data_IF_509738382767
#
_entry.id   IF_509738382767
#
_cell.length_a   1.000
_cell.length_b   1.000
_cell.length_c   1.000
_cell.angle_alpha   90.00
_cell.angle_beta   90.00
_cell.angle_gamma   90.00
#
_symmetry.space_group_name_H-M   'P 1'
#
loop_
_entity.id
_entity.type
_entity.pdbx_description
1 polymer ?
#
# COMPACT_ATOMS: atom_id res chain seq x y z
N UNK A 1 2.27 -24.09 -0.51
CA UNK A 1 2.37 -23.46 0.55
C UNK A 1 1.88 -22.08 0.43
N UNK A 2 0.57 -21.91 1.23
CA UNK A 2 -0.61 -20.80 0.93
C UNK A 2 0.02 -19.52 0.66
N UNK A 3 -0.42 -18.36 0.15
CA UNK A 3 -0.06 -16.91 0.01
C UNK A 3 0.49 -16.34 1.79
N UNK A 4 -1.27 -16.79 2.66
CA UNK A 4 -0.60 -16.19 4.28
C UNK A 4 0.37 -16.46 4.68
N UNK A 5 1.18 -18.33 4.26
CA UNK A 5 2.24 -19.12 4.69
C UNK A 5 3.43 -18.39 4.25
N UNK A 6 3.03 -18.03 3.22
CA UNK A 6 4.63 -17.37 1.97
C UNK A 6 4.65 -16.17 3.02
N UNK A 7 3.34 -14.96 3.22
CA UNK A 7 3.81 -13.83 3.74
C UNK A 7 4.55 -14.05 5.33
N UNK A 8 4.06 -14.79 6.06
CA UNK A 8 5.05 -14.99 7.03
C UNK A 8 5.96 -15.15 7.33
N UNK A 9 6.31 -16.67 6.58
CA UNK A 9 7.69 -16.64 6.20
C UNK A 9 8.46 -15.72 5.86
N UNK A 10 8.14 -14.64 4.71
CA UNK A 10 9.26 -13.74 4.49
C UNK A 10 9.75 -13.21 5.52
N UNK A 11 8.89 -12.56 6.40
CA UNK A 11 8.94 -11.71 7.65
C UNK A 11 9.78 -12.89 8.77
N UNK A 12 9.84 -14.19 8.79
CA UNK A 12 10.47 -14.79 9.77
C UNK A 12 11.94 -15.33 9.06
N UNK A 13 11.47 -14.89 7.79
CA UNK A 13 13.10 -15.22 7.12
C UNK A 13 14.02 -13.95 6.47
N UNK A 14 13.38 -12.52 6.28
CA UNK A 14 13.60 -11.19 6.03
C UNK A 14 13.96 -11.01 4.71
N UNK A 15 13.93 -12.05 3.76
CA UNK A 15 14.16 -12.58 2.42
C UNK A 15 12.96 -12.38 1.56
N UNK A 16 12.77 -11.75 0.72
CA UNK A 16 11.88 -12.33 -0.38
C UNK A 16 12.89 -13.07 -1.64
N UNK A 17 12.44 -14.22 -1.67
CA UNK A 17 13.56 -15.38 -2.84
C UNK A 17 12.87 -15.11 -4.05
N UNK A 18 13.94 -14.76 -4.84
CA UNK A 18 14.02 -14.47 -6.39
C UNK A 18 13.32 -15.74 -6.85
N UNK A 19 12.08 -15.67 -7.93
CA UNK A 19 11.83 -17.11 -8.65
C UNK A 19 12.42 -16.83 -10.06
N UNK A 20 12.37 -17.88 -10.41
CA UNK A 20 12.81 -18.00 -12.47
C UNK A 20 12.03 -17.02 -13.46
N UNK A 21 12.27 -16.35 -13.99
CA UNK A 21 12.06 -15.21 -14.88
C UNK A 21 12.23 -15.86 -16.61
N UNK A 22 11.57 -15.83 -17.25
CA UNK A 22 11.75 -15.71 -18.62
C UNK A 22 12.61 -14.20 -19.08
N UNK A 23 13.86 -14.08 -19.80
CA UNK A 23 14.04 -13.45 -20.35
C UNK A 23 14.15 -13.75 -21.85
N UNK A 24 14.85 -12.85 -23.15
CA UNK A 24 15.15 -13.25 -24.01
C UNK A 24 16.60 -13.09 -24.65
N UNK A 25 17.24 -12.36 -23.72
CA UNK A 25 18.48 -12.03 -23.39
C UNK A 25 19.29 -13.83 -23.53
N UNK A 26 19.46 -14.24 -24.51
CA UNK A 26 20.26 -15.69 -24.26
C UNK A 26 19.25 -16.72 -24.21
N UNK A 27 18.01 -16.95 -24.86
CA UNK A 27 17.29 -18.00 -24.92
C UNK A 27 18.20 -18.29 -26.17
N UNK A 28 19.49 -19.35 -25.88
CA UNK A 28 20.73 -20.08 -26.42
C UNK A 28 19.50 -21.36 -27.21
N UNK A 29 19.57 -21.33 -28.67
CA UNK A 29 19.35 -22.38 -29.25
C UNK A 29 19.13 -23.76 -28.60
N UNK A 30 18.22 -24.98 -29.02
CA UNK A 30 18.84 -26.20 -28.31
C UNK A 30 19.88 -26.64 -28.15
N UNK A 31 20.55 -27.02 -27.11
CA UNK A 31 21.43 -28.29 -26.76
C UNK A 31 22.49 -27.51 -25.49
N UNK A 32 22.14 -26.78 -24.94
CA UNK A 32 23.20 -26.42 -23.26
C UNK A 32 22.39 -26.71 -22.14
N UNK A 33 23.17 -26.51 -21.22
CA UNK A 33 22.39 -27.14 -19.20
C UNK A 33 21.54 -26.13 -19.65
N UNK A 34 20.33 -26.37 -18.73
CA UNK A 34 19.10 -25.42 -18.46
C UNK A 34 19.27 -24.54 -17.49
N UNK A 35 19.88 -25.00 -16.66
CA UNK A 35 20.22 -24.60 -15.32
C UNK A 35 20.84 -22.85 -15.33
N UNK A 36 22.06 -22.79 -16.81
CA UNK A 36 22.84 -21.58 -17.28
C UNK A 36 22.09 -20.09 -17.17
N UNK A 37 20.37 -20.58 -17.40
CA UNK A 37 19.73 -19.92 -18.17
C UNK A 37 18.74 -18.90 -17.44
N UNK A 38 18.52 -19.68 -16.13
CA UNK A 38 17.56 -19.20 -14.99
C UNK A 38 17.96 -17.91 -14.35
N UNK A 39 17.82 -16.90 -15.02
CA UNK A 39 17.62 -15.49 -14.36
C UNK A 39 16.23 -15.84 -13.09
N UNK A 40 16.80 -15.27 -11.73
CA UNK A 40 16.21 -15.23 -10.59
C UNK A 40 16.02 -13.74 -10.64
N UNK A 41 14.92 -13.44 -10.29
CA UNK A 41 14.65 -12.21 -9.57
C UNK A 41 13.29 -11.62 -8.76
N UNK A 42 13.42 -11.03 -7.49
CA UNK A 42 12.06 -10.13 -6.93
C UNK A 42 11.42 -9.26 -7.51
N UNK A 43 10.41 -9.54 -7.96
CA UNK A 43 9.45 -8.29 -8.90
C UNK A 43 8.34 -7.52 -8.35
N UNK A 44 8.55 -5.87 -8.08
CA UNK A 44 7.31 -5.21 -7.66
C UNK A 44 6.99 -4.36 -8.67
N UNK A 45 5.77 -4.29 -8.16
CA UNK A 45 4.94 -3.30 -9.38
C UNK A 45 4.91 -1.93 -8.50
N UNK A 46 4.70 -0.90 -9.39
CA UNK A 46 4.90 0.50 -9.52
C UNK A 46 3.64 0.76 -9.75
N UNK A 47 2.18 0.51 -8.84
CA UNK A 47 0.95 0.65 -9.00
C UNK A 47 0.54 1.77 -8.20
N UNK A 48 -0.41 2.76 -9.02
CA UNK A 48 -1.33 3.47 -8.33
C UNK A 48 -2.11 3.08 -7.28
N UNK A 49 -2.56 3.73 -6.47
CA UNK A 49 -3.84 3.44 -5.32
C UNK A 49 -5.08 2.83 -6.29
N UNK A 50 -5.71 2.89 -7.56
CA UNK A 50 -6.46 2.79 -8.10
C UNK A 50 -5.99 1.34 -8.63
N UNK A 51 -5.13 1.07 -9.57
CA UNK A 51 -4.23 -0.08 -10.05
C UNK A 51 -4.02 -0.95 -9.08
N UNK A 52 -4.22 -1.11 -7.86
CA UNK A 52 -3.54 -2.12 -6.48
C UNK A 52 -4.83 -3.50 -6.57
N UNK A 53 -6.08 -2.75 -7.50
CA UNK A 53 -7.18 -3.94 -6.65
C UNK A 53 -6.94 -5.16 -7.73
N UNK A 54 -6.56 -4.37 -9.23
CA UNK A 54 -6.14 -5.32 -10.50
C UNK A 54 -5.15 -6.44 -9.89
N UNK A 55 -4.39 -6.22 -9.40
CA UNK A 55 -2.85 -6.69 -8.74
C UNK A 55 -3.34 -7.63 -7.85
N UNK A 56 -4.33 -7.59 -6.73
CA UNK A 56 -4.95 -8.04 -6.24
C UNK A 56 -5.49 -9.62 -6.64
N UNK A 57 -6.84 -9.12 -7.96
CA UNK A 57 -7.39 -10.14 -8.54
C UNK A 57 -5.71 -11.02 -9.21
N UNK A 58 -4.82 -10.61 -10.18
CA UNK A 58 -4.11 -11.05 -10.90
C UNK A 58 -3.49 -11.81 -10.33
N UNK A 59 -2.86 -11.84 -8.97
CA UNK A 59 -2.00 -12.42 -8.17
C UNK A 59 -2.72 -13.51 -7.03
N UNK A 60 -4.23 -13.50 -6.90
CA UNK A 60 -5.27 -14.10 -6.02
C UNK A 60 -5.00 -13.98 -4.50
N UNK A 61 -4.61 -12.84 -4.14
CA UNK A 61 -3.65 -12.56 -2.97
C UNK A 61 -4.12 -11.26 -2.51
N UNK A 62 -4.72 -10.97 -1.50
CA UNK A 62 -4.31 -9.11 -0.90
C UNK A 62 -3.04 -8.84 0.22
N UNK A 63 -2.13 -10.08 0.43
CA UNK A 63 -1.10 -9.71 0.96
C UNK A 63 -0.58 -8.98 0.08
N UNK A 64 0.54 -7.74 0.95
CA UNK A 64 1.56 -6.89 0.28
C UNK A 64 2.06 -6.54 1.35
N UNK A 65 3.57 -6.27 0.66
CA UNK A 65 4.47 -5.83 1.27
C UNK A 65 5.00 -4.05 0.60
N UNK A 66 5.15 -3.07 1.13
CA UNK A 66 5.35 -1.95 0.26
C UNK A 66 6.84 -1.35 1.09
N UNK A 67 7.65 -1.41 0.38
CA UNK A 67 9.48 -1.13 0.65
C UNK A 67 9.56 0.85 0.48
N UNK A 68 10.47 1.01 0.87
CA UNK A 68 10.66 2.31 0.49
C UNK A 68 11.43 3.16 -0.61
N UNK A 69 11.37 3.36 -1.42
CA UNK A 69 11.63 3.31 -2.63
C UNK A 69 13.28 3.52 -2.90
N UNK A 70 13.87 4.28 -1.86
CA UNK A 70 15.34 4.51 -1.80
C UNK A 70 15.37 2.86 -1.52
N UNK A 71 15.41 2.38 -0.80
CA UNK A 71 15.46 1.07 -0.40
C UNK A 71 16.00 0.37 -1.35
N UNK A 72 14.52 0.11 -2.37
CA UNK A 72 14.73 -0.74 -3.70
C UNK A 72 15.28 -0.54 -4.74
N UNK A 73 15.93 1.10 -4.66
CA UNK A 73 16.75 1.41 -5.53
C UNK A 73 18.42 1.16 -4.99
N UNK A 74 18.34 1.42 -4.13
CA UNK A 74 19.71 1.24 -3.66
C UNK A 74 20.22 -0.50 -3.95
N UNK A 75 19.21 -1.02 -3.62
CA UNK A 75 18.78 -2.49 -3.90
C UNK A 75 19.02 -2.94 -4.99
N UNK A 76 18.87 -2.20 -6.53
CA UNK A 76 19.75 -2.21 -7.74
C UNK A 76 18.14 -2.35 -8.45
N UNK A 77 16.87 -1.84 -7.87
CA UNK A 77 16.20 -1.91 -8.92
C UNK A 77 16.28 -1.37 -10.19
N UNK A 78 15.48 -2.04 -11.13
CA UNK A 78 15.05 -1.88 -12.70
C UNK A 78 14.24 -2.28 -13.55
N UNK A 79 13.65 -1.25 -14.41
CA UNK A 79 12.52 -1.01 -15.09
C UNK A 79 12.63 -2.34 -15.88
N UNK A 80 11.31 -3.38 -16.24
CA UNK A 80 11.02 -4.17 -16.93
C UNK A 80 10.35 -3.48 -18.45
N UNK A 81 11.14 -3.95 -20.01
CA UNK A 81 10.64 -3.17 -20.76
C UNK A 81 9.91 -4.43 -21.58
N UNK A 82 8.26 -4.11 -21.77
CA UNK A 82 7.57 -5.46 -22.53
C UNK A 82 7.56 -5.46 -23.71
N UNK A 83 8.30 -6.53 -25.06
CA UNK A 83 7.88 -6.58 -26.43
C UNK A 83 7.15 -7.61 -26.50
N UNK A 84 6.10 -7.24 -27.64
CA UNK A 84 5.09 -7.54 -27.75
C UNK A 84 5.44 -8.88 -28.90
N UNK A 85 5.44 -10.11 -28.41
CA UNK A 85 5.64 -11.40 -29.62
C UNK A 85 5.35 -11.62 -30.95
N UNK A 86 4.37 -11.03 -31.71
CA UNK A 86 4.34 -10.28 -32.59
C UNK A 86 5.29 -9.51 -33.24
N UNK A 87 5.95 -8.56 -33.01
CA UNK A 87 6.58 -7.68 -33.66
C UNK A 87 8.32 -8.01 -33.75
N UNK A 88 8.72 -8.89 -34.95
CA UNK A 88 9.86 -9.49 -34.69
C UNK A 88 11.16 -8.21 -35.13
N UNK A 89 10.66 -7.20 -35.73
CA UNK A 89 11.59 -5.64 -35.79
C UNK A 89 11.68 -4.92 -34.58
N UNK A 90 11.04 -5.23 -32.98
CA UNK A 90 11.23 -4.50 -32.05
C UNK A 90 11.92 -5.85 -31.12
N UNK A 91 11.99 -7.09 -31.44
CA UNK A 91 12.64 -7.89 -31.09
C UNK A 91 14.12 -8.11 -30.99
N UNK A 92 14.37 -7.81 -32.35
CA UNK A 92 15.84 -8.07 -32.94
C UNK A 92 16.40 -6.14 -32.76
N UNK A 93 15.72 -5.31 -32.66
CA UNK A 93 16.24 -4.09 -32.38
C UNK A 93 16.74 -4.30 -30.69
N UNK A 94 15.98 -5.03 -29.54
CA UNK A 94 16.21 -4.65 -28.12
C UNK A 94 17.45 -6.01 -27.96
N UNK A 95 17.67 -6.96 -28.70
CA UNK A 95 18.34 -8.16 -28.61
C UNK A 95 19.56 -7.16 -28.50
N UNK A 96 20.35 -7.00 -29.41
CA UNK A 96 21.75 -5.90 -29.42
C UNK A 96 22.49 -5.43 -28.71
N UNK A 97 21.59 -4.53 -27.94
CA UNK A 97 22.43 -3.09 -26.97
C UNK A 97 21.15 -2.83 -25.49
N UNK A 98 20.48 -3.56 -25.44
CA UNK A 98 19.80 -3.29 -24.46
C UNK A 98 19.87 -3.65 -22.65
N UNK A 99 20.68 -2.58 -21.75
CA UNK A 99 20.60 -2.87 -20.64
C UNK A 99 19.60 -3.10 -19.59
N UNK A 100 18.16 -3.10 -20.36
CA UNK A 100 17.13 -3.07 -19.36
C UNK A 100 16.67 -4.61 -19.54
N UNK A 101 15.41 -4.68 -18.38
CA UNK A 101 15.27 -6.00 -18.53
C UNK A 101 13.96 -6.24 -19.20
N UNK A 102 13.82 -7.38 -19.96
CA UNK A 102 12.74 -7.75 -20.99
C UNK A 102 12.15 -8.91 -20.63
N UNK A 103 10.45 -8.41 -20.87
CA UNK A 103 9.86 -9.84 -20.99
C UNK A 103 8.92 -9.77 -21.84
N UNK A 104 8.26 -10.67 -22.68
CA UNK A 104 7.46 -11.01 -23.44
C UNK A 104 6.17 -10.77 -23.15
N UNK A 105 4.93 -10.46 -23.79
CA UNK A 105 3.92 -10.22 -23.86
C UNK A 105 3.43 -10.76 -25.23
N UNK A 106 1.72 -11.65 -25.21
CA UNK A 106 1.00 -11.90 -26.45
C UNK A 106 -0.32 -10.96 -26.26
N UNK A 107 -1.05 -11.75 -27.15
CA UNK A 107 -1.72 -11.24 -27.58
C UNK A 107 -3.38 -11.62 -26.25
N UNK A 108 -2.54 -12.49 -26.05
CA UNK A 108 -3.47 -13.62 -24.75
C UNK A 108 -3.33 -13.30 -23.37
N UNK A 109 -2.29 -12.33 -23.36
CA UNK A 109 -1.68 -12.06 -21.50
C UNK A 109 -0.86 -10.65 -22.27
N UNK A 110 -1.64 -9.64 -21.60
CA UNK A 110 -0.41 -7.82 -21.10
C UNK A 110 -0.65 -7.84 -20.15
N UNK A 111 0.93 -7.85 -19.35
CA UNK A 111 1.24 -7.55 -18.39
C UNK A 111 1.87 -5.67 -18.15
N UNK A 112 1.45 -5.29 -19.55
CA UNK A 112 2.37 -3.86 -19.31
C UNK A 112 1.86 -2.63 -18.54
N UNK A 113 0.23 -3.48 -17.94
CA UNK A 113 -0.13 -2.47 -16.91
C UNK A 113 0.65 -2.78 -15.48
N UNK A 114 1.22 -3.59 -15.19
CA UNK A 114 1.90 -3.94 -13.96
C UNK A 114 3.09 -3.13 -13.90
N UNK A 115 3.56 -2.49 -14.63
CA UNK A 115 4.78 -1.57 -14.36
C UNK A 115 5.93 -2.09 -13.66
N UNK A 116 6.39 -3.30 -13.95
CA UNK A 116 6.90 -4.17 -13.42
C UNK A 116 8.09 -3.42 -13.37
N UNK A 117 8.58 -3.49 -12.14
CA UNK A 117 10.66 -3.68 -11.60
C UNK A 117 11.65 -4.62 -11.21
N UNK A 118 12.14 -4.93 -11.40
CA UNK A 118 13.12 -6.35 -10.63
C UNK A 118 14.60 -5.75 -10.06
N UNK A 119 14.66 -6.71 -9.20
CA UNK A 119 16.18 -6.90 -8.19
C UNK A 119 16.34 -8.48 -8.85
N UNK A 120 17.61 -8.90 -9.80
CA UNK A 120 18.39 -10.00 -10.10
C UNK A 120 18.86 -10.44 -9.06
N UNK A 121 18.02 -10.62 -7.47
CA UNK A 121 18.92 -11.61 -6.15
C UNK A 121 17.59 -11.71 -5.16
N UNK A 122 17.79 -12.50 -4.83
CA UNK A 122 17.04 -12.32 -3.12
C UNK A 122 17.29 -10.88 -2.64
N UNK A 123 16.36 -10.37 -2.19
CA UNK A 123 16.18 -9.54 -1.11
C UNK A 123 15.96 -9.36 0.05
N UNK A 124 17.16 -9.37 0.17
CA UNK A 124 17.02 -9.40 2.21
C UNK A 124 16.40 -7.99 2.76
N UNK A 125 16.10 -7.40 3.91
CA UNK A 125 15.62 -6.81 3.86
C UNK A 125 15.39 -6.65 5.75
N UNK A 126 15.15 -5.21 6.24
CA UNK A 126 14.94 -5.41 7.53
C UNK A 126 13.72 -3.90 7.88
N UNK A 127 13.02 -4.30 9.26
CA UNK A 127 11.95 -3.74 9.24
C UNK A 127 11.62 -2.34 8.89
N UNK A 128 13.14 -1.08 9.29
CA UNK A 128 13.11 0.09 8.72
C UNK A 128 13.08 -0.18 6.89
N UNK A 129 13.44 -1.01 6.43
CA UNK A 129 13.00 -0.72 4.51
C UNK A 129 11.55 -0.95 4.47
N UNK A 130 10.55 -1.69 5.54
CA UNK A 130 9.65 -1.60 4.92
C UNK A 130 8.65 -0.30 5.05
N UNK A 131 7.78 0.44 4.60
CA UNK A 131 6.74 1.27 4.54
C UNK A 131 6.11 1.05 5.35
N UNK A 132 5.17 -0.16 5.05
CA UNK A 132 3.63 -0.19 5.48
C UNK A 132 3.39 -1.83 5.08
N UNK A 133 2.81 -2.23 5.51
CA UNK A 133 2.45 -3.81 5.06
C UNK A 133 0.63 -3.75 4.24
N UNK A 134 0.14 -4.66 3.07
CA UNK A 134 -0.99 -4.62 3.35
C UNK A 134 -1.46 -6.39 3.26
N UNK A 135 -2.67 -6.26 3.97
CA UNK A 135 -3.16 -7.81 4.63
C UNK A 135 -4.80 -7.28 3.85
N UNK A 136 -5.13 -9.00 3.94
CA UNK A 136 -6.74 -9.04 4.08
C UNK A 136 -7.48 -8.56 5.02
N UNK A 137 -8.79 -7.90 4.85
CA UNK A 137 -9.69 -7.04 5.72
C UNK A 137 -9.97 -8.03 7.10
N UNK A 138 -10.43 -9.41 6.73
CA UNK A 138 -11.06 -9.93 7.66
C UNK A 138 -9.97 -10.54 8.33
N UNK A 139 -8.16 -10.67 7.78
CA UNK A 139 -7.13 -10.76 8.47
C UNK A 139 -6.68 -9.35 9.98
N UNK A 140 -7.10 -8.54 9.29
CA UNK A 140 -6.83 -7.15 9.88
C UNK A 140 -6.39 -6.95 11.32
N UNK A 141 -7.22 -7.45 12.40
CA UNK A 141 -7.01 -7.38 13.42
C UNK A 141 -5.99 -8.83 13.92
N UNK A 142 -5.64 -9.72 13.33
CA UNK A 142 -4.81 -10.90 13.86
C UNK A 142 -3.32 -10.49 13.12
N UNK A 143 -3.12 -9.97 12.18
CA UNK A 143 -1.92 -8.95 12.29
C UNK A 143 -1.56 -7.98 12.68
N UNK A 144 -2.33 -6.93 12.99
CA UNK A 144 -2.32 -6.01 14.23
C UNK A 144 -1.63 -7.03 15.08
N UNK A 145 -1.94 -8.04 16.05
CA UNK A 145 -1.66 -8.41 17.25
C UNK A 145 -0.63 -9.45 17.11
N UNK A 146 -0.23 -10.09 15.81
CA UNK A 146 0.58 -10.56 15.41
C UNK A 146 1.97 -9.79 15.06
N UNK A 147 1.87 -8.77 14.40
CA UNK A 147 3.36 -7.82 14.60
C UNK A 147 3.44 -6.80 15.93
N UNK A 148 2.40 -6.68 16.44
CA UNK A 148 2.35 -5.73 18.22
C UNK A 148 3.11 -6.91 19.23
N UNK A 149 2.65 -8.10 19.11
CA UNK A 149 3.09 -8.89 20.00
C UNK A 149 4.61 -9.54 19.54
N UNK A 150 5.53 -9.30 18.02
CA UNK A 150 6.68 -9.57 18.04
C UNK A 150 7.40 -8.22 18.24
N UNK A 151 8.36 -8.38 19.01
CA UNK A 151 9.30 -7.10 19.87
C UNK A 151 9.86 -6.81 18.26
N UNK A 152 10.49 -7.43 17.10
CA UNK A 152 11.11 -7.09 16.18
C UNK A 152 10.14 -6.22 15.21
N UNK A 153 8.82 -6.41 15.28
CA UNK A 153 8.18 -5.94 13.76
C UNK A 153 6.83 -4.92 14.86
N UNK A 154 7.18 -4.72 15.50
CA UNK A 154 6.08 -3.77 16.64
C UNK A 154 6.08 -2.21 15.78
N UNK A 155 6.88 -1.88 15.07
CA UNK A 155 6.84 -0.31 14.54
C UNK A 155 6.33 -0.92 12.78
N UNK A 156 5.97 -1.55 12.18
CA UNK A 156 5.41 -2.01 11.24
C UNK A 156 4.26 -1.66 11.13
N UNK A 157 3.70 -0.78 10.25
CA UNK A 157 2.55 -0.14 10.03
C UNK A 157 1.59 -0.93 9.34
N UNK A 158 0.29 -1.72 9.62
CA UNK A 158 -0.24 -2.54 8.67
C UNK A 158 -1.77 -1.40 8.58
N UNK A 159 -1.86 -1.71 7.34
CA UNK A 159 -3.40 -1.64 6.17
C UNK A 159 -3.47 -2.56 5.90
N UNK A 160 -5.12 -2.51 5.54
CA UNK A 160 -6.19 -3.40 5.21
C UNK A 160 -6.51 -3.34 3.87
N UNK A 161 -6.27 -4.22 2.94
CA UNK A 161 -6.74 -3.99 1.50
C UNK A 161 -8.51 -3.61 1.32
N UNK A 162 -8.73 -3.30 2.52
CA UNK A 162 -10.12 -2.83 2.21
C UNK A 162 -10.20 -0.90 1.57
N UNK A 163 -8.82 -0.60 1.82
CA UNK A 163 -8.61 0.90 1.80
C UNK A 163 -8.27 1.20 0.17
N UNK A 164 -7.85 -0.16 -0.32
CA UNK A 164 -7.88 -0.31 -1.87
C UNK A 164 -9.39 -0.21 -2.58
N UNK A 165 -9.76 -1.25 -2.04
CA UNK A 165 -10.50 -2.48 -2.67
C UNK A 165 -12.46 -1.77 -2.70
N UNK A 166 -12.65 -0.99 -1.55
CA UNK A 166 -13.65 -0.13 -1.12
C UNK A 166 -13.98 0.81 -0.07
N UNK A 167 -13.66 2.42 -1.26
CA UNK A 167 -13.05 3.51 -0.46
C UNK A 167 -14.47 3.73 0.89
N UNK A 168 -15.44 3.48 0.46
CA UNK A 168 -17.10 3.26 1.54
C UNK A 168 -16.56 2.36 2.34
N UNK A 169 -16.31 1.31 2.21
CA UNK A 169 -15.97 0.00 3.35
C UNK A 169 -14.97 0.46 4.11
N UNK A 170 -14.18 1.10 3.57
CA UNK A 170 -12.93 1.91 4.07
C UNK A 170 -13.34 2.82 5.27
N UNK A 171 -14.16 3.59 4.80
CA UNK A 171 -14.50 4.90 5.80
C UNK A 171 -15.30 4.26 6.59
N UNK A 172 -16.41 3.74 6.36
CA UNK A 172 -16.86 2.73 7.60
C UNK A 172 -16.60 1.98 8.64
N UNK A 173 -14.98 1.27 8.55
CA UNK A 173 -14.46 0.00 9.11
C UNK A 173 -13.17 1.26 9.55
N UNK A 174 -12.27 2.50 9.04
CA UNK A 174 -11.68 3.13 9.54
C UNK A 174 -12.07 3.91 11.11
N UNK A 175 -13.01 3.90 11.67
CA UNK A 175 -12.78 4.71 12.98
C UNK A 175 -12.61 3.23 13.65
N UNK A 176 -13.24 2.26 13.66
CA UNK A 176 -13.02 1.22 14.84
C UNK A 176 -11.50 0.61 14.53
N UNK A 177 -10.18 0.93 13.48
CA UNK A 177 -8.95 0.46 13.74
C UNK A 177 -8.17 1.20 15.12
N UNK A 178 -7.40 0.03 15.50
CA UNK A 178 -6.61 0.75 16.78
C UNK A 178 -6.23 1.67 17.09
N UNK A 179 -5.67 2.10 16.11
CA UNK A 179 -5.01 4.27 16.08
C UNK A 179 -5.80 4.78 16.05
N UNK A 180 -7.20 4.46 15.70
CA UNK A 180 -8.42 5.68 15.49
C UNK A 180 -9.24 5.66 16.95
N UNK A 181 -9.19 7.11 17.52
CA UNK A 181 -9.49 6.75 18.94
C UNK A 181 -11.27 7.16 18.44
N UNK A 182 -11.99 6.54 17.73
CA UNK A 182 -12.82 7.64 17.28
C UNK A 182 -13.95 6.20 16.62
N UNK A 183 -14.21 5.45 18.11
CA UNK A 183 -15.18 4.34 18.26
C UNK A 183 -16.95 4.76 17.68
N UNK A 184 -16.71 6.12 18.30
CA UNK A 184 -17.69 7.04 17.68
C UNK A 184 -17.59 8.11 16.95
N UNK A 185 -18.46 8.76 15.78
CA UNK A 185 -18.03 9.68 15.17
C UNK A 185 -19.68 10.50 15.84
N UNK A 186 -18.65 11.91 15.79
CA UNK A 186 -20.00 13.18 16.25
C UNK A 186 -19.91 14.06 14.92
N UNK A 187 -21.60 13.97 14.49
CA UNK A 187 -21.57 14.29 13.70
C UNK A 187 -22.87 15.72 13.91
N UNK A 188 -23.13 16.23 12.99
CA UNK A 188 -23.81 17.92 13.36
C UNK A 188 -23.79 18.59 14.78
N UNK A 189 -22.31 18.43 15.07
CA UNK A 189 -21.29 18.72 16.59
C UNK A 189 -21.51 20.45 15.67
N UNK A 190 -21.78 21.70 16.43
CA UNK A 190 -21.35 22.92 16.06
C UNK A 190 -20.97 23.73 17.67
N UNK A 191 -20.02 24.58 17.03
CA UNK A 191 -19.53 25.06 18.46
C UNK A 191 -20.04 25.10 19.90
N UNK A 192 -21.43 24.98 19.84
CA UNK A 192 -21.88 25.52 21.76
C UNK A 192 -22.99 24.24 21.59
N UNK A 193 -22.86 22.70 20.57
CA UNK A 193 -23.80 21.86 20.94
C UNK A 193 -23.18 20.43 20.97
N UNK A 194 -23.88 19.79 21.64
CA UNK A 194 -23.88 18.44 21.58
C UNK A 194 -23.77 17.54 20.46
N UNK A 195 -23.04 17.36 19.73
CA UNK A 195 -23.36 16.95 18.11
C UNK A 195 -23.76 15.47 18.60
N UNK A 196 -24.75 14.47 17.37
CA UNK A 196 -25.02 13.27 17.26
C UNK A 196 -23.75 12.06 17.64
N UNK A 197 -23.39 11.27 18.15
CA UNK A 197 -22.62 10.33 18.18
C UNK A 197 -23.49 9.36 17.17
N UNK A 198 -22.46 8.63 15.86
CA UNK A 198 -23.21 7.41 15.46
C UNK A 198 -21.92 6.23 15.11
N UNK A 199 -22.39 5.09 15.14
CA UNK A 199 -21.28 4.09 15.07
C UNK A 199 -21.14 4.00 13.79
N UNK A 200 -20.43 3.35 13.35
CA UNK A 200 -20.32 2.90 12.12
C UNK A 200 -20.65 1.70 11.50
N UNK A 201 -21.29 0.62 12.79
CA UNK A 201 -22.29 -0.32 12.53
C UNK A 201 -23.17 0.21 12.19
N UNK A 202 -24.32 1.33 12.27
CA UNK A 202 -25.50 1.76 11.76
C UNK A 202 -25.36 1.94 10.51
N UNK A 203 -24.44 1.77 9.87
CA UNK A 203 -24.56 1.60 8.21
C UNK A 203 -24.19 0.39 7.57
N UNK A 204 -24.05 -0.83 8.37
CA UNK A 204 -24.30 -2.19 7.56
C UNK A 204 -25.46 -2.35 6.99
N UNK A 205 -26.56 -2.10 7.76
CA UNK A 205 -28.21 -1.97 6.89
C UNK A 205 -28.18 -1.49 5.55
N UNK A 206 -27.13 -0.75 5.17
CA UNK A 206 -26.98 -0.10 3.97
C UNK A 206 -26.76 -1.18 2.75
N UNK A 207 -28.15 -1.24 1.40
CA UNK A 207 -27.76 -2.08 0.29
C UNK A 207 -26.95 -1.84 -0.28
N UNK A 208 -26.53 -3.22 -1.40
CA UNK A 208 -25.47 -2.57 -2.34
C UNK A 208 -25.78 -1.48 -3.05
N UNK A 209 -26.71 -1.17 -3.36
CA UNK A 209 -27.28 -0.01 -4.15
C UNK A 209 -27.14 1.18 -3.80
N UNK A 210 -27.56 1.01 -2.54
CA UNK A 210 -27.41 2.78 -1.64
C UNK A 210 -25.51 2.90 -1.10
N UNK A 211 -25.23 2.15 -1.35
CA UNK A 211 -23.32 2.04 -0.63
C UNK A 211 -22.84 2.25 -2.36
N UNK A 212 -23.47 1.98 -3.44
CA UNK A 212 -23.00 1.82 -4.70
C UNK A 212 -23.12 3.74 -5.08
N UNK A 213 -24.34 4.05 -5.05
CA UNK A 213 -24.88 5.53 -5.35
C UNK A 213 -24.20 6.29 -4.30
N UNK A 214 -23.51 6.12 -2.86
CA UNK A 214 -23.31 6.99 -2.06
C UNK A 214 -21.34 6.95 -2.47
N UNK A 215 -21.13 6.13 -2.90
CA UNK A 215 -19.79 5.90 -3.08
C UNK A 215 -19.37 6.82 -4.91
N UNK A 216 -20.35 6.48 -5.71
CA UNK A 216 -20.77 7.19 -6.92
C UNK A 216 -20.77 8.84 -6.66
N UNK A 217 -21.68 9.17 -5.49
CA UNK A 217 -21.88 10.43 -5.58
C UNK A 217 -20.53 11.45 -4.79
N UNK A 218 -19.82 10.64 -4.11
CA UNK A 218 -18.79 11.04 -3.09
C UNK A 218 -17.85 10.47 -3.27
N UNK A 219 -17.51 10.04 -4.53
CA UNK A 219 -16.10 9.46 -5.32
C UNK A 219 -14.72 9.85 -4.85
N UNK A 220 -15.21 11.22 -5.23
CA UNK A 220 -13.32 12.24 -4.96
C UNK A 220 -13.30 12.44 -3.49
N UNK A 221 -13.94 12.20 -2.68
CA UNK A 221 -14.13 12.69 -1.17
C UNK A 221 -13.44 11.17 -0.30
N UNK A 222 -13.75 10.23 -1.01
CA UNK A 222 -13.57 8.99 -0.71
C UNK A 222 -12.62 8.64 -0.82
N UNK A 223 -11.68 8.93 -2.19
CA UNK A 223 -10.18 8.65 -2.85
C UNK A 223 -9.59 9.59 -2.11
N UNK A 224 -10.07 10.83 -1.40
CA UNK A 224 -9.01 11.38 -1.22
C UNK A 224 -8.65 11.14 0.69
N UNK A 225 -9.57 10.47 1.41
CA UNK A 225 -9.90 9.89 2.20
C UNK A 225 -8.97 9.23 1.77
N UNK A 226 -8.66 7.63 0.92
CA UNK A 226 -8.25 6.78 1.20
C UNK A 226 -7.40 6.85 0.59
N UNK A 227 -6.38 8.05 0.23
CA UNK A 227 -5.26 8.14 -0.07
C UNK A 227 -4.34 8.58 1.43
N UNK A 228 -5.17 9.94 1.86
CA UNK A 228 -4.79 10.33 3.16
C UNK A 228 -4.09 9.08 4.09
N UNK A 229 -5.00 7.74 3.90
CA UNK A 229 -4.39 7.46 5.08
C UNK A 229 -3.47 6.47 4.63
N UNK A 230 -3.40 6.42 3.76
CA UNK A 230 -1.94 5.96 3.31
C UNK A 230 -0.45 6.80 3.35
N UNK A 231 -0.90 8.06 3.00
CA UNK A 231 0.14 9.10 2.96
C UNK A 231 0.15 9.10 4.67
N UNK A 232 -0.27 9.67 5.34
CA UNK A 232 -0.35 9.53 6.45
C UNK A 232 0.90 8.50 7.09
N UNK A 233 0.14 7.27 6.92
CA UNK A 233 0.87 5.91 7.35
C UNK A 233 2.25 5.94 6.68
N UNK A 234 2.68 6.16 5.52
CA UNK A 234 3.86 6.72 5.00
C UNK A 234 4.67 7.43 5.47
N UNK A 235 4.46 8.68 5.31
CA UNK A 235 4.66 10.04 6.41
C UNK A 235 4.96 9.69 7.73
N UNK A 236 4.22 9.29 8.46
CA UNK A 236 4.98 8.67 9.72
C UNK A 236 5.81 8.18 10.35
N UNK A 237 5.84 6.74 9.09
CA UNK A 237 6.97 5.90 9.12
C UNK A 237 8.21 6.82 8.64
N UNK A 238 7.93 7.73 7.70
CA UNK A 238 9.16 8.29 6.97
C UNK A 238 9.88 9.57 8.04
N UNK A 239 9.19 10.17 9.09
CA UNK A 239 9.01 11.66 9.63
C UNK A 239 9.97 10.21 11.02
N UNK A 240 9.19 9.54 12.00
CA UNK A 240 10.18 8.64 12.66
C UNK A 240 11.16 8.00 12.17
N UNK A 241 12.00 7.46 10.94
CA UNK A 241 13.07 7.41 10.47
C UNK A 241 13.84 8.93 10.49
N UNK A 242 13.40 9.53 10.02
CA UNK A 242 13.69 11.09 10.10
C UNK A 242 14.35 11.80 11.56
N UNK A 243 13.52 11.46 12.64
CA UNK A 243 13.99 12.12 13.97
C UNK A 243 14.86 11.06 14.36
N UNK A 244 14.95 9.64 14.10
CA UNK A 244 16.01 9.22 14.83
C UNK A 244 16.94 9.04 14.04
N UNK A 245 17.32 8.97 12.84
CA UNK A 245 18.74 10.09 12.17
C UNK A 245 19.28 10.94 12.55
N UNK A 246 18.56 12.30 13.50
CA UNK A 246 18.60 13.59 13.95
C UNK A 246 19.23 13.30 15.13
N UNK A 247 18.37 12.13 15.79
CA UNK A 247 18.54 11.93 17.35
C UNK A 247 20.14 11.67 17.33
N UNK A 248 20.65 10.48 16.46
CA UNK A 248 21.92 10.32 16.40
C UNK A 248 22.62 11.50 15.81
N UNK A 249 22.50 12.44 15.41
CA UNK A 249 23.11 13.26 15.11
C UNK A 249 23.64 14.13 16.23
N UNK A 250 22.87 14.08 16.98
CA UNK A 250 22.36 15.17 18.27
C UNK A 250 23.50 14.91 18.95
N UNK A 251 23.16 13.27 19.49
CA UNK A 251 24.15 12.37 19.99
C UNK A 251 25.70 12.77 19.63
N UNK A 252 26.29 12.69 18.40
CA UNK A 252 27.23 13.31 17.91
C UNK A 252 27.68 14.60 17.91
N UNK A 253 26.67 15.48 18.53
CA UNK A 253 27.34 17.03 18.55
C UNK A 253 27.15 17.78 17.26
N UNK A 254 26.49 17.16 16.36
CA UNK A 254 26.38 17.51 15.06
C UNK A 254 25.25 18.49 14.35
N UNK A 255 24.52 18.49 15.50
CA UNK A 255 22.99 18.98 15.29
C UNK A 255 22.55 20.44 15.61
N UNK A 256 23.70 20.83 15.60
CA UNK A 256 23.04 22.80 15.87
C UNK A 256 22.97 23.38 14.13
N UNK A 257 22.93 22.78 13.50
CA UNK A 257 22.47 22.56 12.01
C UNK A 257 20.92 22.84 11.49
N UNK A 258 20.37 21.56 12.43
CA UNK A 258 18.72 20.98 11.81
C UNK A 258 17.80 21.30 13.36
N UNK A 259 18.25 22.01 14.37
CA UNK A 259 17.17 22.26 15.28
C UNK A 259 16.06 22.88 14.92
N UNK A 260 16.13 24.20 14.12
CA UNK A 260 14.93 24.39 13.98
C UNK A 260 13.58 23.84 13.39
N UNK A 261 14.81 23.22 11.79
CA UNK A 261 13.80 21.93 10.96
C UNK A 261 13.51 21.18 12.15
N UNK A 262 13.84 19.88 13.12
CA UNK A 262 13.58 19.46 13.99
C UNK A 262 12.24 19.36 14.77
N UNK A 263 12.37 20.88 15.33
CA UNK A 263 10.90 21.31 15.82
C UNK A 263 9.42 21.53 15.18
N UNK A 264 10.17 21.95 13.91
CA UNK A 264 8.92 22.22 12.84
C UNK A 264 8.63 20.91 12.36
N UNK A 265 9.31 19.84 12.08
CA UNK A 265 8.98 18.71 11.87
C UNK A 265 7.96 17.93 13.29
N UNK A 266 8.52 18.38 14.10
CA UNK A 266 7.97 17.57 15.32
C UNK A 266 6.38 18.08 15.70
N UNK A 267 6.10 19.32 15.43
CA UNK A 267 5.28 20.48 15.58
C UNK A 267 4.06 19.46 14.76
N UNK A 268 4.57 19.40 13.39
CA UNK A 268 3.49 19.02 11.94
C UNK A 268 3.89 17.65 12.07
N UNK A 269 4.19 16.42 12.52
CA UNK A 269 4.13 15.10 12.75
C UNK A 269 3.10 14.99 14.10
N UNK A 270 3.13 16.00 15.23
CA UNK A 270 1.92 15.87 16.18
C UNK A 270 0.44 16.81 15.92
N UNK A 271 0.51 17.23 14.24
CA UNK A 271 -0.97 17.96 13.92
C UNK A 271 -1.38 16.37 12.76
N UNK A 272 -1.71 15.82 13.58
CA UNK A 272 -2.85 14.98 12.93
C UNK A 272 -4.20 15.76 12.95
N UNK A 273 -5.34 15.21 12.05
CA UNK A 273 -6.80 15.17 12.47
C UNK A 273 -7.48 15.85 11.84
N UNK A 274 -7.52 17.41 12.08
CA UNK A 274 -8.88 18.55 12.12
C UNK A 274 -9.30 18.40 10.54
N UNK A 275 -8.49 18.29 9.44
CA UNK A 275 -8.99 17.83 8.31
C UNK A 275 -9.73 17.06 7.77
N UNK A 276 -8.85 15.79 8.15
CA UNK A 276 -8.91 14.11 7.99
C UNK A 276 -10.11 14.06 8.43
N UNK A 277 -10.41 14.32 10.01
CA UNK A 277 -11.82 14.06 11.25
C UNK A 277 -12.99 14.99 10.23
N UNK A 278 -12.81 16.21 10.30
CA UNK A 278 -14.05 17.15 9.55
C UNK A 278 -14.63 16.66 7.59
N UNK A 279 -13.25 15.70 7.11
CA UNK A 279 -13.65 15.24 5.80
C UNK A 279 -14.78 13.80 6.42
N UNK A 280 -13.96 13.04 6.93
CA UNK A 280 -14.70 11.66 7.78
C UNK A 280 -16.13 12.31 8.07
N UNK A 281 -15.96 13.24 9.34
CA UNK A 281 -17.22 13.46 9.80
C UNK A 281 -18.46 14.05 8.57
N UNK A 282 -17.70 14.44 7.80
CA UNK A 282 -19.47 15.22 6.66
C UNK A 282 -19.62 14.42 5.72
N UNK A 283 -18.62 13.29 5.15
CA UNK A 283 -18.58 12.07 4.69
C UNK A 283 -19.84 10.91 5.43
N UNK A 284 -19.67 10.82 6.83
CA UNK A 284 -20.58 10.46 8.35
C UNK A 284 -21.87 11.45 7.75
N UNK A 285 -21.88 12.38 8.37
CA UNK A 285 -23.36 13.50 7.77
C UNK A 285 -24.06 12.93 7.06
N UNK A 286 -23.34 13.17 5.43
CA UNK A 286 -24.09 12.90 3.88
C UNK A 286 -24.10 11.41 4.24
N UNK A 287 -24.16 10.24 4.52
CA UNK A 287 -24.59 8.82 4.73
C UNK A 287 -25.29 8.58 5.67
N UNK A 288 -25.60 9.44 6.31
CA UNK A 288 -26.64 9.76 7.54
C UNK A 288 -27.82 10.19 7.03
N UNK A 289 -27.42 11.16 6.17
CA UNK A 289 -28.61 12.06 5.35
C UNK A 289 -29.39 11.25 4.48
N UNK A 290 -28.59 10.40 3.34
CA UNK A 290 -28.95 9.31 2.59
C UNK A 290 -29.76 8.00 3.69
N UNK A 291 -29.42 7.82 4.41
CA UNK A 291 -30.03 6.47 5.23
C UNK A 291 -31.42 6.94 5.95
N UNK A 292 -31.16 8.30 6.34
CA UNK A 292 -32.45 9.36 6.96
C UNK A 292 -33.80 9.63 6.25
N UNK A 293 -33.56 10.26 4.92
CA UNK A 293 -34.63 10.33 3.67
C UNK A 293 -35.31 8.67 3.58
N UNK A 294 -34.30 7.94 3.50
CA UNK A 294 -35.38 6.53 2.97
C UNK A 294 -35.53 6.07 3.80
N UNK A 295 -35.68 6.27 5.39
CA UNK A 295 -36.34 5.53 6.52
C UNK A 295 -37.71 6.60 6.53
N UNK A 296 -37.45 7.98 6.57
CA UNK A 296 -38.35 8.87 7.08
C UNK A 296 -39.44 9.19 5.55
N UNK A 297 -39.13 9.04 4.42
CA UNK A 297 -40.14 9.35 3.48
C UNK A 297 -41.03 8.46 3.67
N UNK A 298 -42.05 9.02 3.75
CA UNK A 298 -43.46 9.97 3.96
C UNK A 298 -43.32 10.98 2.08
#
# INVERSE_FOLDING_TARGET
>A
MGAEERFQNIFKEKILYANPKSFFINKVKDGQPKDCNILKSVSFAFASLEELPSHFDARGSEYGICFFHDFLQNSGLRPVVYINECDEEQKKALVFNSPHLLEVYSSKYDMRWEREWRISRNLHFNNEDIAFVIVPEDKYGFYLDWFENNEEFQELIVLSAITYKSFIDHLILHPQRSNNNWDQVRIYANDSSRGMKVDSDTFNVLSGEQRGKFAQEKFVELNCFAKNTILTTYERKFVSRYLDFVGKLSDAGLANAYGAYVQIIQSNAEEPEDSERDLVKGLFEDMYRMFAREIFDY
#
